data_IF_958140991427
#
_entry.id   IF_958140991427
#
_cell.length_a   1.000
_cell.length_b   1.000
_cell.length_c   1.000
_cell.angle_alpha   90.00
_cell.angle_beta   90.00
_cell.angle_gamma   90.00
#
_symmetry.space_group_name_H-M   'P 1'
#
loop_
_entity.id
_entity.type
_entity.pdbx_description
1 polymer ?
#
# COMPACT_ATOMS: atom_id res chain seq x y z
N UNK A 1 5.82 5.19 -22.84
CA UNK A 1 5.70 5.15 -21.46
C UNK A 1 4.64 4.81 -20.92
N UNK A 2 4.79 3.79 -20.35
CA UNK A 2 3.25 3.39 -19.64
C UNK A 2 2.75 3.65 -18.79
N UNK A 3 1.67 4.25 -18.96
CA UNK A 3 0.86 5.17 -17.71
C UNK A 3 0.71 3.96 -16.43
N UNK A 4 0.61 3.13 -16.55
CA UNK A 4 -0.09 1.83 -15.17
C UNK A 4 1.22 2.05 -13.83
N UNK A 5 2.18 2.49 -14.33
CA UNK A 5 3.14 2.56 -13.09
C UNK A 5 2.42 3.70 -11.94
N UNK A 6 1.79 4.74 -12.31
CA UNK A 6 1.64 5.87 -11.32
C UNK A 6 -0.21 5.72 -10.57
N UNK A 7 -0.77 4.86 -10.85
CA UNK A 7 -2.26 4.79 -10.41
C UNK A 7 -2.24 4.49 -9.15
N UNK A 8 -1.45 3.97 -8.43
CA UNK A 8 -1.74 3.62 -7.20
C UNK A 8 -1.24 4.92 -6.05
N UNK A 9 -1.57 5.73 -5.80
CA UNK A 9 -0.25 6.44 -5.19
C UNK A 9 -0.83 6.60 -3.44
N UNK A 10 0.16 6.63 -2.39
CA UNK A 10 -0.33 6.50 -1.24
C UNK A 10 0.67 7.67 -0.27
N UNK A 11 0.05 8.23 0.54
CA UNK A 11 1.12 9.13 1.03
C UNK A 11 1.55 8.98 2.15
N UNK A 12 2.66 9.66 1.69
CA UNK A 12 3.96 9.11 2.76
C UNK A 12 4.60 10.11 4.00
N UNK A 13 4.10 11.28 3.56
CA UNK A 13 4.14 12.54 4.73
C UNK A 13 2.94 13.51 4.73
N UNK A 14 2.15 13.06 6.29
CA UNK A 14 0.88 14.45 6.51
C UNK A 14 1.09 15.32 7.63
N UNK A 15 0.09 16.53 7.45
CA UNK A 15 0.55 17.16 8.62
C UNK A 15 0.10 16.37 9.89
N UNK A 16 0.06 16.67 10.88
CA UNK A 16 -0.33 16.12 12.25
C UNK A 16 -0.60 17.49 13.27
N UNK A 17 -1.61 17.64 13.53
CA UNK A 17 -2.34 18.69 14.40
C UNK A 17 -1.71 18.62 16.04
N UNK A 18 -1.17 17.02 16.66
CA UNK A 18 -0.76 16.81 17.03
C UNK A 18 0.97 17.04 17.88
N UNK A 19 1.51 16.44 16.43
CA UNK A 19 3.01 17.10 16.22
C UNK A 19 3.39 18.41 15.74
N UNK A 20 2.23 18.78 15.41
CA UNK A 20 2.69 20.42 14.51
C UNK A 20 3.47 20.15 13.22
N UNK A 21 3.45 18.97 13.08
CA UNK A 21 4.89 19.25 11.69
C UNK A 21 4.31 18.27 10.73
N UNK A 22 4.65 18.54 9.43
CA UNK A 22 4.45 17.02 8.18
C UNK A 22 5.49 15.62 9.22
N UNK A 23 4.26 15.29 9.01
CA UNK A 23 4.92 13.62 10.04
C UNK A 23 4.91 12.63 8.40
N UNK A 24 5.59 11.33 8.91
CA UNK A 24 5.66 10.29 7.96
C UNK A 24 4.50 9.56 8.65
N UNK A 25 3.58 8.38 7.72
CA UNK A 25 2.64 8.38 7.95
C UNK A 25 2.62 6.79 7.74
N UNK A 26 1.72 6.19 8.60
CA UNK A 26 1.44 4.55 7.90
C UNK A 26 0.18 4.49 8.14
N UNK A 27 -0.19 3.84 6.59
CA UNK A 27 -1.52 3.23 6.15
C UNK A 27 -1.90 2.08 7.35
N UNK A 28 -2.99 1.93 8.09
CA UNK A 28 -3.65 0.92 8.73
C UNK A 28 -5.47 0.55 7.88
N UNK A 29 -5.58 -0.59 8.12
CA UNK A 29 -6.97 -1.20 7.12
C UNK A 29 -7.67 -0.90 8.54
N UNK A 30 -9.03 0.02 8.41
CA UNK A 30 -9.82 0.92 9.80
C UNK A 30 -10.98 -0.41 8.89
N UNK A 31 -12.03 -0.78 7.67
CA UNK A 31 -12.96 -1.33 7.48
C UNK A 31 -12.76 -1.66 6.14
N UNK A 32 -13.57 -2.89 6.11
CA UNK A 32 -13.58 -3.53 4.85
C UNK A 32 -15.18 -3.36 4.23
N UNK A 33 -15.87 -3.15 2.91
CA UNK A 33 -17.25 -3.29 2.97
C UNK A 33 -17.15 -3.90 1.15
N UNK A 34 -17.99 -4.52 0.80
CA UNK A 34 -18.22 -4.86 -0.58
C UNK A 34 -17.34 -4.52 -1.34
N UNK A 35 -17.85 -3.14 -1.38
CA UNK A 35 -17.47 -2.39 -2.96
C UNK A 35 -16.06 -1.38 -2.71
N UNK A 36 -15.70 -1.44 -1.39
CA UNK A 36 -14.34 -0.66 -0.81
C UNK A 36 -13.52 -1.10 0.42
N UNK A 37 -12.33 -0.43 0.15
CA UNK A 37 -11.50 -0.64 0.93
C UNK A 37 -11.20 0.55 2.17
N UNK A 38 -11.27 0.62 2.88
CA UNK A 38 -10.91 2.11 4.18
C UNK A 38 -9.63 1.71 4.99
N UNK A 39 -8.82 2.90 4.89
CA UNK A 39 -7.79 3.00 5.46
C UNK A 39 -7.33 4.48 6.42
N UNK A 40 -7.11 4.03 7.01
CA UNK A 40 -6.67 5.06 8.10
C UNK A 40 -5.21 5.39 7.50
N UNK A 41 -4.74 6.52 7.83
CA UNK A 41 -3.16 7.29 8.23
C UNK A 41 -2.82 7.43 8.94
N UNK A 42 -2.19 7.10 9.92
CA UNK A 42 -1.58 7.35 11.46
C UNK A 42 -0.64 7.55 11.60
N UNK A 43 -0.02 8.67 12.34
CA UNK A 43 0.95 9.73 12.22
C UNK A 43 2.25 8.83 12.92
N UNK A 44 3.03 8.21 12.27
CA UNK A 44 3.75 7.41 12.80
C UNK A 44 4.71 7.84 14.46
N UNK A 45 4.65 9.53 14.33
CA UNK A 45 5.40 9.77 15.74
C UNK A 45 4.45 9.74 16.72
N UNK A 46 2.80 10.01 16.86
CA UNK A 46 2.10 10.32 18.12
C UNK A 46 0.72 8.91 17.76
N UNK A 47 0.80 8.03 16.66
CA UNK A 47 -0.41 7.14 16.61
C UNK A 47 -1.40 7.70 16.32
N UNK A 48 -1.96 9.42 16.34
CA UNK A 48 -2.70 10.10 15.64
C UNK A 48 -3.59 9.57 13.93
N UNK A 49 -5.12 9.46 14.13
CA UNK A 49 -5.68 9.51 12.92
C UNK A 49 -5.19 11.06 12.42
N UNK A 50 -4.76 11.14 11.18
CA UNK A 50 -4.42 12.33 10.11
C UNK A 50 -4.85 12.18 8.41
N UNK A 51 -5.45 11.44 8.33
CA UNK A 51 -6.48 11.35 6.89
C UNK A 51 -6.82 9.99 7.00
N UNK A 52 -8.06 9.93 5.84
CA UNK A 52 -8.48 8.40 4.94
C UNK A 52 -7.83 8.03 3.54
N UNK A 53 -7.37 7.11 3.39
CA UNK A 53 -7.99 6.72 2.14
C UNK A 53 -8.68 5.74 1.69
N UNK A 54 -9.22 6.02 0.72
CA UNK A 54 -10.60 4.57 0.35
C UNK A 54 -10.09 4.06 -1.46
N UNK A 55 -10.14 2.33 -0.95
CA UNK A 55 -9.64 1.89 -2.36
C UNK A 55 -11.01 1.18 -2.91
N UNK A 56 -11.40 1.61 -3.82
CA UNK A 56 -12.82 0.52 -4.67
C UNK A 56 -12.01 -1.13 -5.42
N UNK A 57 -13.17 -1.79 -5.15
CA UNK A 57 -13.16 -2.78 -5.27
C UNK A 57 -12.12 -3.61 -6.92
N UNK A 58 -12.50 -2.27 -7.97
CA UNK A 58 -11.59 -2.31 -9.25
C UNK A 58 -10.41 -1.92 -9.07
N UNK A 59 -9.68 -0.83 -8.03
CA UNK A 59 -8.34 -0.81 -8.11
C UNK A 59 -7.52 -1.49 -7.45
N UNK A 60 -8.04 -2.43 -6.08
CA UNK A 60 -7.63 -3.64 -5.52
C UNK A 60 -7.54 -4.47 -6.67
N UNK A 61 -8.25 -5.16 -7.60
CA UNK A 61 -8.44 -6.09 -8.79
C UNK A 61 -6.80 -5.43 -9.54
N UNK A 62 -6.54 -4.25 -9.64
CA UNK A 62 -5.38 -4.04 -10.61
C UNK A 62 -4.36 -3.99 -9.80
N UNK A 63 -4.31 -3.83 -8.65
CA UNK A 63 -3.13 -3.60 -8.18
C UNK A 63 -2.55 -5.41 -7.56
N UNK A 64 -3.40 -6.20 -7.46
CA UNK A 64 -3.66 -7.73 -7.36
C UNK A 64 -3.13 -7.97 -8.74
N UNK A 65 -3.62 -7.41 -10.02
CA UNK A 65 -2.70 -7.85 -11.14
C UNK A 65 -1.54 -7.64 -11.14
N UNK A 66 -1.25 -6.32 -10.95
CA UNK A 66 0.22 -5.71 -10.78
C UNK A 66 1.40 -6.63 -10.24
N UNK A 67 0.65 -7.38 -9.21
CA UNK A 67 1.59 -7.94 -8.09
C UNK A 67 2.17 -9.41 -8.48
N UNK A 68 0.75 -9.81 -9.29
CA UNK A 68 0.80 -11.24 -9.78
C UNK A 68 1.64 -11.72 -11.25
N UNK A 69 2.39 -10.35 -12.03
CA UNK A 69 2.94 -10.37 -12.62
C UNK A 69 4.52 -10.37 -12.70
N UNK A 70 4.94 -10.50 -11.43
CA UNK A 70 6.49 -10.67 -11.22
C UNK A 70 6.85 -12.20 -11.52
N UNK A 71 7.60 -12.67 -12.58
CA UNK A 71 8.08 -13.74 -12.72
C UNK A 71 8.59 -14.51 -11.77
N UNK A 72 7.93 -15.70 -10.97
CA UNK A 72 8.55 -16.24 -10.02
C UNK A 72 10.06 -16.46 -10.71
N UNK A 73 10.79 -16.26 -9.82
CA UNK A 73 12.74 -16.91 -9.60
C UNK A 73 12.38 -18.30 -9.53
N UNK A 74 12.13 -19.29 -10.67
CA UNK A 74 12.51 -20.66 -10.41
C UNK A 74 13.57 -20.81 -10.69
N UNK A 75 13.02 -21.51 -9.03
CA UNK A 75 14.70 -21.75 -8.63
C UNK A 75 15.65 -23.19 -9.78
N UNK A 76 16.38 -22.87 -9.92
CA UNK A 76 17.60 -23.91 -10.61
C UNK A 76 18.15 -24.76 -9.55
N UNK A 77 18.19 -25.94 -9.46
CA UNK A 77 19.13 -26.74 -8.24
C UNK A 77 20.14 -27.13 -9.06
N UNK A 78 21.26 -27.27 -8.66
CA UNK A 78 22.49 -27.77 -9.29
C UNK A 78 23.12 -28.24 -8.14
N UNK A 79 23.30 -30.06 -8.09
CA UNK A 79 23.15 -30.87 -8.31
C UNK A 79 24.08 -31.55 -6.32
N UNK A 80 23.60 -32.37 -5.89
CA UNK A 80 24.50 -33.62 -5.35
C UNK A 80 25.01 -34.38 -6.48
N UNK A 81 26.34 -34.63 -5.40
CA UNK A 81 27.21 -35.79 -5.64
C UNK A 81 29.17 -35.17 -5.97
N UNK A 82 30.09 -36.37 -5.61
CA UNK A 82 29.54 -37.65 -5.03
C UNK A 82 29.72 -37.86 -3.38
#
# INVERSE_FOLDING_TARGET
MSQQQFENFTASTLYCEKCRAAMPVRERLLLVLPDKEIFDYLCTGCGSSVGRREITAGEKLLAQAVTKRRPRRSGAMHRLTP
#
